data_IF_177521213474
#
_entry.id   IF_177521213474
#
_cell.length_a   1.000
_cell.length_b   1.000
_cell.length_c   1.000
_cell.angle_alpha   90.00
_cell.angle_beta   90.00
_cell.angle_gamma   90.00
#
_symmetry.space_group_name_H-M   'P 1'
#
loop_
_entity.id
_entity.type
_entity.pdbx_description
1 polymer ?
#
# COMPACT_ATOMS: atom_id res chain seq x y z
N UNK A 1 -6.75 -10.84 -3.98
CA UNK A 1 -6.88 -11.88 -2.23
C UNK A 1 -5.52 -12.28 -2.29
N UNK A 2 -4.34 -11.78 -2.29
CA UNK A 2 -2.97 -12.72 -2.99
C UNK A 2 -1.51 -11.67 -2.68
N UNK A 3 -1.71 -10.76 -2.14
CA UNK A 3 -0.21 -10.37 -1.52
C UNK A 3 0.24 -10.88 -0.25
N UNK A 4 -0.54 -10.95 0.57
CA UNK A 4 -0.47 -11.48 2.02
C UNK A 4 -0.25 -12.73 2.38
N UNK A 5 -0.66 -13.49 1.23
CA UNK A 5 -0.13 -15.13 1.23
C UNK A 5 1.22 -15.46 0.71
N UNK A 6 1.79 -14.62 -0.43
CA UNK A 6 2.79 -14.66 -0.54
C UNK A 6 4.18 -14.08 0.37
N UNK A 7 4.13 -13.27 1.56
CA UNK A 7 4.36 -12.97 2.20
C UNK A 7 4.95 -13.93 3.61
N UNK A 8 3.88 -14.80 3.95
CA UNK A 8 4.28 -16.05 4.66
C UNK A 8 5.06 -17.19 5.28
N UNK A 9 5.78 -17.50 3.85
CA UNK A 9 6.89 -18.22 3.59
C UNK A 9 8.10 -17.50 3.78
N UNK A 10 7.58 -16.24 3.17
CA UNK A 10 9.16 -15.24 3.24
C UNK A 10 9.36 -15.30 4.87
N UNK A 11 8.30 -14.66 5.27
CA UNK A 11 8.66 -14.37 7.02
C UNK A 11 9.33 -15.83 7.55
N UNK A 12 8.71 -16.56 7.67
CA UNK A 12 9.14 -18.42 7.77
C UNK A 12 10.82 -18.47 7.65
N UNK A 13 10.94 -18.12 6.70
CA UNK A 13 13.00 -18.70 6.30
C UNK A 13 13.93 -17.21 7.13
N UNK A 14 13.27 -16.24 7.33
CA UNK A 14 13.93 -15.11 7.77
C UNK A 14 13.70 -15.22 9.31
N UNK A 15 12.67 -15.99 10.10
CA UNK A 15 12.51 -16.47 11.48
C UNK A 15 13.29 -17.41 11.67
N UNK A 16 13.77 -18.36 10.97
CA UNK A 16 14.86 -19.26 10.73
C UNK A 16 15.67 -19.05 10.83
N UNK A 17 16.40 -17.90 10.02
CA UNK A 17 17.62 -17.52 9.91
C UNK A 17 17.75 -16.55 11.16
N UNK A 18 17.21 -15.74 12.06
CA UNK A 18 17.37 -15.37 13.08
C UNK A 18 17.09 -16.03 14.57
N UNK A 19 16.35 -17.02 14.41
CA UNK A 19 16.25 -17.74 15.70
C UNK A 19 17.66 -18.89 15.57
N UNK A 20 18.54 -19.21 14.78
CA UNK A 20 19.87 -19.74 15.21
C UNK A 20 20.80 -18.55 15.92
N UNK A 21 20.46 -17.60 15.33
CA UNK A 21 21.68 -16.67 16.42
C UNK A 21 21.20 -16.47 18.38
N UNK A 22 19.26 -16.52 18.34
CA UNK A 22 19.42 -16.29 19.33
C UNK A 22 19.16 -17.65 20.82
N UNK A 23 19.23 -18.52 19.81
CA UNK A 23 19.23 -19.47 20.51
C UNK A 23 20.48 -20.17 21.12
N UNK A 24 21.67 -19.83 20.18
CA UNK A 24 22.96 -19.73 21.04
C UNK A 24 23.26 -18.49 21.40
N UNK A 25 22.96 -17.64 21.77
CA UNK A 25 23.10 -16.18 22.62
C UNK A 25 22.17 -16.74 24.20
N UNK A 26 21.59 -17.37 24.48
CA UNK A 26 20.10 -17.38 25.47
C UNK A 26 18.90 -16.45 25.67
N UNK A 27 19.07 -15.86 24.74
CA UNK A 27 18.32 -14.46 24.90
C UNK A 27 17.09 -14.89 24.33
N UNK A 28 15.91 -15.61 25.42
CA UNK A 28 14.69 -15.86 25.34
C UNK A 28 13.63 -15.10 25.03
N UNK A 29 13.93 -13.72 25.82
CA UNK A 29 13.27 -12.95 25.71
C UNK A 29 12.49 -12.30 24.50
N UNK A 30 13.53 -11.69 23.41
CA UNK A 30 13.54 -10.88 22.34
C UNK A 30 12.61 -11.77 21.04
N UNK A 31 13.21 -13.52 21.42
CA UNK A 31 12.75 -14.75 20.61
C UNK A 31 11.21 -14.55 21.02
N UNK A 32 10.83 -14.54 21.73
CA UNK A 32 9.42 -14.91 22.51
C UNK A 32 8.36 -13.58 21.89
N UNK A 33 9.31 -12.37 21.69
CA UNK A 33 8.78 -11.08 21.18
C UNK A 33 8.10 -10.67 19.67
N UNK A 34 9.25 -11.83 18.91
CA UNK A 34 8.91 -11.98 17.63
C UNK A 34 8.15 -12.89 17.03
N UNK A 35 7.73 -13.97 18.38
CA UNK A 35 7.56 -15.31 18.05
C UNK A 35 5.96 -14.63 17.88
N UNK A 36 5.60 -13.51 19.04
CA UNK A 36 4.25 -13.33 19.50
C UNK A 36 3.68 -12.43 18.33
N UNK A 37 4.85 -11.30 17.35
CA UNK A 37 4.77 -10.55 16.60
C UNK A 37 4.17 -11.27 15.24
N UNK A 38 4.89 -12.25 15.03
CA UNK A 38 4.50 -13.21 13.53
C UNK A 38 3.41 -13.74 13.86
N UNK A 39 2.81 -14.36 15.10
CA UNK A 39 1.46 -14.85 15.61
C UNK A 39 0.73 -14.13 15.20
N UNK A 40 0.62 -12.74 15.85
CA UNK A 40 -0.35 -11.63 15.26
C UNK A 40 -0.38 -11.13 13.58
N UNK A 41 0.82 -11.38 12.88
CA UNK A 41 0.60 -10.86 11.56
C UNK A 41 -0.32 -11.95 10.87
N UNK A 42 0.11 -13.73 11.25
CA UNK A 42 -0.35 -14.53 10.82
C UNK A 42 -2.06 -14.75 11.29
N UNK A 43 -2.20 -14.41 12.17
CA UNK A 43 -3.73 -14.55 12.19
C UNK A 43 -4.13 -13.04 12.09
N UNK A 44 -3.79 -12.05 12.01
CA UNK A 44 -4.50 -10.79 11.12
C UNK A 44 -4.35 -11.10 9.56
N UNK A 45 -3.30 -11.94 9.28
CA UNK A 45 -3.67 -12.41 7.73
C UNK A 45 -4.82 -13.43 7.44
N UNK A 46 -5.09 -14.41 8.67
CA UNK A 46 -6.13 -15.06 8.21
C UNK A 46 -7.68 -14.52 8.41
N UNK A 47 -7.67 -13.51 9.01
CA UNK A 47 -8.75 -13.00 9.78
C UNK A 47 -9.46 -12.25 8.40
N UNK A 48 -10.00 -13.26 7.65
CA UNK A 48 -10.56 -12.98 6.16
C UNK A 48 -12.27 -11.79 6.51
N UNK A 49 -13.04 -11.41 7.18
CA UNK A 49 -13.94 -10.69 7.67
C UNK A 49 -13.67 -9.29 8.16
N UNK A 50 -12.11 -9.00 8.11
CA UNK A 50 -12.22 -7.70 8.72
C UNK A 50 -12.14 -6.65 7.31
N UNK A 51 -12.71 -5.30 7.38
CA UNK A 51 -12.99 -3.96 6.76
C UNK A 51 -11.59 -3.58 6.71
N UNK A 52 -11.23 -2.97 5.25
CA UNK A 52 -10.41 -2.53 4.78
C UNK A 52 -9.34 -1.95 5.65
N UNK A 53 -9.93 -0.91 6.32
CA UNK A 53 -9.46 0.51 6.92
C UNK A 53 -8.91 -0.46 8.57
N UNK A 54 -9.88 -1.39 9.04
CA UNK A 54 -9.46 -2.16 10.56
C UNK A 54 -7.56 -3.19 9.83
N UNK A 55 -7.92 -3.78 8.77
CA UNK A 55 -6.75 -4.32 7.75
C UNK A 55 -5.67 -3.47 7.96
N UNK A 56 -6.13 -2.48 7.08
CA UNK A 56 -4.89 -1.32 6.71
C UNK A 56 -4.24 -0.37 8.57
N UNK A 57 -5.47 -0.31 9.29
CA UNK A 57 -4.65 -0.28 10.57
C UNK A 57 -4.08 -1.31 11.55
N UNK A 58 -4.19 -2.29 11.14
CA UNK A 58 -3.61 -3.36 11.99
C UNK A 58 -1.79 -3.82 11.55
N UNK A 59 -2.03 -3.53 9.98
CA UNK A 59 -0.44 -3.83 9.08
C UNK A 59 0.46 -2.34 9.70
N UNK A 60 -0.05 -0.93 9.76
CA UNK A 60 0.47 -0.27 9.67
C UNK A 60 0.94 -0.51 11.07
N UNK A 61 0.35 -0.84 12.32
CA UNK A 61 0.47 -0.94 13.74
C UNK A 61 1.64 -1.72 13.66
N UNK A 62 1.83 -2.69 13.55
CA UNK A 62 2.72 -3.86 13.22
C UNK A 62 3.81 -3.55 12.78
N UNK A 63 4.40 -2.72 11.53
CA UNK A 63 4.79 -2.02 11.17
C UNK A 63 6.07 -1.45 12.11
N UNK A 64 4.93 -0.55 12.53
CA UNK A 64 5.25 0.72 13.70
C UNK A 64 5.78 0.28 14.90
N UNK A 65 5.23 -0.59 14.88
CA UNK A 65 5.91 -1.90 16.58
C UNK A 65 7.15 -2.25 16.59
N UNK A 66 7.56 -2.88 15.33
CA UNK A 66 8.80 -3.88 14.70
C UNK A 66 9.76 -2.80 14.51
N UNK A 67 9.50 -1.40 13.98
CA UNK A 67 10.72 -0.15 14.06
C UNK A 67 10.75 0.40 15.26
N UNK A 68 9.87 -0.05 16.20
CA UNK A 68 9.99 0.82 17.89
C UNK A 68 10.88 -0.16 18.20
N UNK A 69 10.55 -1.34 17.87
CA UNK A 69 11.27 -2.72 18.64
C UNK A 69 12.69 -2.20 18.00
N UNK A 70 12.88 -2.55 16.95
CA UNK A 70 14.31 -2.75 16.52
C UNK A 70 14.87 -1.82 17.31
N UNK A 71 14.20 -0.13 17.22
CA UNK A 71 15.23 1.19 17.74
C UNK A 71 15.41 0.98 19.51
N UNK A 72 14.65 0.11 20.22
CA UNK A 72 14.65 -0.10 21.62
C UNK A 72 15.66 -1.40 21.66
N UNK A 73 15.59 -2.39 20.89
CA UNK A 73 16.38 -3.45 21.37
C UNK A 73 18.32 -3.33 20.77
N UNK A 74 18.35 -2.46 19.52
CA UNK A 74 19.36 -2.62 18.84
C UNK A 74 20.11 -0.97 18.55
N UNK A 75 19.14 -0.10 18.83
CA UNK A 75 19.41 1.31 18.89
C UNK A 75 19.43 1.85 17.70
N UNK A 76 20.45 3.16 17.73
CA UNK A 76 20.25 4.30 16.86
C UNK A 76 20.66 3.93 15.40
N UNK A 77 21.99 2.81 15.57
CA UNK A 77 22.60 2.81 14.16
C UNK A 77 21.80 1.60 13.01
N UNK A 78 21.17 0.79 13.79
CA UNK A 78 20.45 -0.08 13.19
C UNK A 78 19.32 0.44 11.65
N UNK A 79 19.03 -0.44 11.34
CA UNK A 79 17.61 -0.59 10.10
C UNK A 79 16.69 -0.11 10.80
N UNK A 80 16.00 0.37 12.14
CA UNK A 80 15.04 0.91 12.23
C UNK A 80 14.33 2.54 11.86
N UNK A 81 15.26 2.92 10.60
CA UNK A 81 15.00 3.90 9.51
C UNK A 81 14.21 3.03 8.40
N UNK A 82 14.67 1.70 8.13
CA UNK A 82 13.64 1.47 7.23
C UNK A 82 12.59 0.39 7.38
N UNK A 83 12.01 0.54 8.84
CA UNK A 83 10.38 0.68 9.18
C UNK A 83 9.90 1.51 9.21
N UNK A 84 10.15 2.66 9.88
CA UNK A 84 9.28 3.63 9.74
C UNK A 84 9.31 4.49 8.30
N UNK A 85 10.80 3.86 7.52
CA UNK A 85 10.19 4.52 6.08
C UNK A 85 8.88 3.96 5.32
N UNK A 86 8.91 2.15 5.36
CA UNK A 86 8.07 1.42 4.93
C UNK A 86 7.11 2.53 5.62
N UNK A 87 6.53 1.96 6.92
CA UNK A 87 5.45 2.75 7.79
C UNK A 87 4.50 3.75 6.74
N UNK A 88 5.72 4.81 6.44
CA UNK A 88 5.26 6.02 5.88
C UNK A 88 4.85 5.91 4.65
N UNK A 89 5.59 4.79 3.81
CA UNK A 89 5.01 4.60 2.51
C UNK A 89 4.21 4.65 2.20
N UNK A 90 3.66 3.04 3.24
CA UNK A 90 2.30 1.94 3.06
C UNK A 90 1.16 3.13 3.67
N UNK A 91 1.28 3.94 4.60
CA UNK A 91 0.27 5.23 5.21
C UNK A 91 -0.01 5.94 4.29
N UNK A 92 1.18 6.59 3.51
CA UNK A 92 0.63 7.80 2.09
C UNK A 92 -0.08 6.55 1.03
N UNK A 93 0.33 5.60 1.00
CA UNK A 93 -0.21 4.59 0.16
C UNK A 93 -1.71 4.43 0.34
N UNK A 94 -2.18 4.00 1.33
CA UNK A 94 -3.31 3.32 1.85
C UNK A 94 -4.08 4.78 2.95
N UNK A 95 -3.50 5.57 3.12
CA UNK A 95 -4.55 6.46 3.62
C UNK A 95 -4.04 8.23 3.53
N UNK A 96 -3.13 8.25 2.21
CA UNK A 96 -2.91 10.01 1.74
C UNK A 96 -1.97 10.52 2.37
N UNK A 97 -1.97 11.36 1.57
CA UNK A 97 -0.71 12.47 1.76
C UNK A 97 -0.38 12.88 3.14
N UNK A 98 -1.74 13.21 3.91
CA UNK A 98 -2.42 13.68 5.00
C UNK A 98 -1.81 12.98 6.16
N UNK A 99 -2.30 11.93 5.92
CA UNK A 99 -1.71 10.39 6.85
C UNK A 99 -0.52 10.19 7.13
N UNK A 100 0.24 10.12 5.59
CA UNK A 100 1.74 9.99 5.51
C UNK A 100 2.20 11.18 6.67
N UNK A 101 2.31 12.63 6.87
CA UNK A 101 2.47 13.27 7.24
C UNK A 101 2.44 13.51 8.47
N UNK A 102 1.59 13.17 8.74
CA UNK A 102 0.82 12.79 10.36
C UNK A 102 2.12 11.26 11.19
N UNK A 103 1.73 10.11 10.26
CA UNK A 103 2.80 9.48 10.53
C UNK A 103 4.37 10.00 10.86
N UNK A 104 4.60 10.57 9.73
CA UNK A 104 5.93 11.15 9.78
C UNK A 104 6.46 11.52 11.44
N UNK A 105 5.78 12.51 12.05
CA UNK A 105 5.64 13.20 13.18
C UNK A 105 5.17 12.39 14.10
N UNK A 106 4.61 10.98 14.21
CA UNK A 106 4.26 10.27 15.31
C UNK A 106 5.76 9.47 15.38
N UNK A 107 6.43 8.96 13.78
CA UNK A 107 7.68 8.70 13.95
C UNK A 107 8.94 9.03 14.40
N UNK A 108 9.08 10.67 14.12
CA UNK A 108 9.68 11.50 14.81
C UNK A 108 9.76 11.48 15.74
N UNK A 109 8.74 12.22 16.95
CA UNK A 109 8.98 11.79 18.30
C UNK A 109 9.18 10.77 18.59
N UNK A 110 8.69 9.51 18.29
CA UNK A 110 9.43 8.25 18.99
C UNK A 110 10.86 7.88 18.98
N UNK A 111 11.16 8.45 17.51
CA UNK A 111 12.21 8.54 17.70
C UNK A 111 13.17 9.51 18.73
N UNK A 112 12.63 10.43 18.57
CA UNK A 112 13.73 12.22 19.57
C UNK A 112 13.22 10.99 21.00
N UNK A 113 11.99 10.75 21.46
CA UNK A 113 12.09 10.33 22.77
C UNK A 113 12.23 9.11 23.26
N UNK A 114 12.85 8.28 22.15
CA UNK A 114 13.20 6.65 22.56
C UNK A 114 15.54 7.33 22.48
N UNK A 115 15.67 7.94 21.75
CA UNK A 115 16.80 8.36 21.00
C UNK A 115 17.14 9.24 22.42
N UNK A 116 16.29 9.97 23.25
CA UNK A 116 16.43 10.44 24.32
C UNK A 116 16.79 9.75 25.59
N UNK A 117 16.09 8.63 25.78
CA UNK A 117 15.75 7.84 26.91
C UNK A 117 17.63 7.25 26.44
N UNK A 118 17.57 6.22 25.80
CA UNK A 118 19.10 5.89 25.00
C UNK A 118 19.97 6.96 25.66
N UNK A 119 20.39 7.66 25.17
CA UNK A 119 21.24 8.99 25.49
C UNK A 119 21.64 9.66 27.26
N UNK A 120 20.41 10.07 28.09
CA UNK A 120 20.19 9.51 29.07
C UNK A 120 20.73 8.34 30.02
N UNK A 121 21.17 7.09 29.14
CA UNK A 121 21.23 5.59 30.14
C UNK A 121 19.94 5.13 30.63
N UNK A 122 18.66 5.51 30.12
CA UNK A 122 16.96 5.08 30.95
C UNK A 122 16.85 3.64 30.24
N UNK A 123 17.58 3.89 28.90
CA UNK A 123 17.07 2.76 28.07
C UNK A 123 18.49 2.26 27.35
N UNK A 124 19.49 0.84 28.00
CA UNK A 124 20.25 0.40 27.65
C UNK A 124 19.98 -0.86 26.43
N UNK A 125 20.90 -0.28 25.53
CA UNK A 125 21.03 -1.37 24.64
C UNK A 125 21.81 -2.39 24.50
N UNK A 126 20.57 -3.64 24.36
CA UNK A 126 20.99 -5.13 24.78
C UNK A 126 21.77 -6.08 23.25
N UNK A 127 21.71 -5.22 22.27
CA UNK A 127 21.68 -6.26 20.87
C UNK A 127 21.84 -6.05 19.72
N UNK A 128 22.86 -4.66 20.30
CA UNK A 128 23.86 -4.25 18.31
C UNK A 128 24.87 -4.77 18.74
N UNK A 129 25.08 -5.74 17.07
CA UNK A 129 25.88 -6.09 16.72
C UNK A 129 27.08 -5.24 16.47
N UNK A 130 27.01 -3.44 16.29
CA UNK A 130 28.09 -3.04 15.83
C UNK A 130 28.77 -1.77 17.43
N UNK A 131 28.34 -2.27 18.30
CA UNK A 131 28.51 -1.65 19.60
C UNK A 131 28.33 -0.06 18.88
N UNK A 132 27.16 0.48 18.52
CA UNK A 132 26.07 1.30 18.57
C UNK A 132 26.89 2.36 19.62
N UNK A 133 27.14 3.31 19.53
CA UNK A 133 27.45 4.64 20.17
C UNK A 133 26.27 5.34 20.84
N UNK A 134 26.43 5.90 22.38
CA UNK A 134 25.44 6.06 22.52
C UNK A 134 25.11 7.74 22.23
N UNK A 135 23.91 7.98 21.76
CA UNK A 135 23.72 8.64 20.84
C UNK A 135 23.91 10.10 21.60
N UNK A 136 24.65 11.44 21.31
CA UNK A 136 24.62 12.53 21.41
C UNK A 136 23.73 13.05 21.32
N UNK A 137 23.04 14.21 22.09
CA UNK A 137 22.09 14.93 21.68
C UNK A 137 22.11 15.84 20.18
N UNK A 138 23.41 16.40 19.67
CA UNK A 138 23.40 17.13 17.92
C UNK A 138 22.84 16.11 17.20
N UNK A 139 23.60 14.59 17.30
CA UNK A 139 23.35 13.33 16.62
C UNK A 139 21.90 12.69 16.49
N UNK A 140 21.13 12.98 17.70
CA UNK A 140 19.83 13.01 17.53
C UNK A 140 18.90 13.60 16.93
N UNK A 141 19.09 15.19 16.59
CA UNK A 141 18.99 16.28 16.28
C UNK A 141 19.23 15.67 14.61
N UNK A 142 20.30 15.79 14.00
CA UNK A 142 20.94 15.65 12.88
C UNK A 142 20.37 14.59 11.96
N UNK A 143 20.34 13.50 12.58
CA UNK A 143 19.27 12.03 12.13
C UNK A 143 17.71 12.60 11.89
N UNK A 144 17.42 12.82 13.00
CA UNK A 144 16.15 13.74 12.86
C UNK A 144 15.56 14.45 11.42
N UNK A 145 16.38 15.31 11.78
CA UNK A 145 16.58 16.35 10.18
C UNK A 145 16.79 15.68 9.05
N UNK A 146 17.60 14.55 9.23
CA UNK A 146 18.08 13.96 7.70
C UNK A 146 16.71 13.07 7.46
N UNK A 147 16.23 12.09 8.73
CA UNK A 147 15.29 11.26 8.39
C UNK A 147 14.01 12.24 8.09
N UNK A 148 13.53 13.41 8.43
CA UNK A 148 12.59 13.97 7.83
C UNK A 148 12.63 14.61 6.65
N UNK A 149 13.70 15.18 6.61
CA UNK A 149 13.78 15.61 4.72
C UNK A 149 13.79 14.63 3.64
N UNK A 150 14.33 13.21 4.00
CA UNK A 150 14.33 12.53 3.06
C UNK A 150 12.98 11.50 2.98
N UNK A 151 12.22 11.44 3.86
CA UNK A 151 11.22 11.06 4.52
C UNK A 151 9.89 11.78 3.81
N UNK A 152 9.84 13.34 4.03
CA UNK A 152 9.13 13.98 3.58
C UNK A 152 9.39 14.39 1.68
N UNK A 153 10.28 13.92 1.07
CA UNK A 153 10.55 13.82 -0.45
C UNK A 153 10.20 12.53 -0.55
N UNK A 154 10.29 11.61 -0.06
CA UNK A 154 9.26 10.26 0.09
C UNK A 154 7.78 10.19 -0.20
N UNK A 155 7.48 10.81 0.82
CA UNK A 155 5.66 11.57 0.69
C UNK A 155 5.11 12.29 -0.35
N UNK A 156 6.21 13.07 -0.74
CA UNK A 156 5.80 13.82 -1.35
C UNK A 156 5.39 12.94 -2.90
N UNK A 157 6.55 12.45 -3.57
CA UNK A 157 7.01 11.66 -4.64
C UNK A 157 5.69 10.98 -4.55
N UNK A 158 5.75 10.27 -3.65
CA UNK A 158 4.48 9.02 -3.51
C UNK A 158 3.31 9.82 -3.82
N UNK A 159 2.91 10.89 -2.83
CA UNK A 159 1.67 11.79 -3.36
C UNK A 159 1.30 11.91 -4.60
N UNK A 160 2.19 12.75 -5.55
CA UNK A 160 2.11 12.93 -6.54
C UNK A 160 2.17 11.91 -7.91
N UNK A 161 2.61 10.83 -7.37
CA UNK A 161 2.51 9.60 -8.01
C UNK A 161 1.08 8.92 -8.04
N UNK A 162 0.22 8.93 -6.90
CA UNK A 162 -0.94 8.79 -6.41
C UNK A 162 -2.03 9.48 -7.05
N UNK A 163 -1.85 10.82 -7.33
CA UNK A 163 -2.83 12.46 -7.91
C UNK A 163 -3.14 11.67 -8.99
N UNK A 164 -1.30 11.27 -10.13
CA UNK A 164 -1.22 11.46 -11.77
C UNK A 164 -1.75 10.06 -11.85
N UNK A 165 -1.78 8.71 -11.34
CA UNK A 165 -2.36 7.66 -10.99
C UNK A 165 -4.18 7.84 -11.00
N UNK A 166 -4.60 8.28 -10.38
CA UNK A 166 -5.99 8.87 -10.02
C UNK A 166 -6.67 9.54 -11.09
N UNK A 167 -5.94 11.03 -11.68
CA UNK A 167 -6.47 11.53 -12.66
C UNK A 167 -6.06 10.47 -13.89
N UNK A 168 -4.88 9.71 -13.89
CA UNK A 168 -5.08 9.11 -15.44
C UNK A 168 -6.40 8.01 -15.37
N UNK A 169 -6.57 7.39 -14.39
CA UNK A 169 -7.51 6.49 -14.32
C UNK A 169 -8.79 7.06 -14.65
N UNK A 170 -9.29 8.34 -13.86
CA UNK A 170 -10.56 9.04 -14.59
C UNK A 170 -10.52 9.75 -15.91
N UNK A 171 -9.62 9.86 -16.51
CA UNK A 171 -9.59 10.30 -18.22
C UNK A 171 -9.63 8.45 -19.15
N UNK A 172 -9.08 8.14 -18.18
CA UNK A 172 -9.59 6.07 -19.35
C UNK A 172 -10.97 5.88 -18.86
N UNK A 173 -11.27 6.45 -17.76
CA UNK A 173 -12.99 6.16 -17.63
C UNK A 173 -13.60 6.87 -18.33
N UNK A 174 -13.42 8.40 -18.46
CA UNK A 174 -14.59 8.95 -19.21
C UNK A 174 -14.41 8.64 -20.79
N UNK A 175 -12.91 8.82 -21.15
CA UNK A 175 -12.65 7.81 -22.48
C UNK A 175 -13.55 6.57 -23.16
N UNK A 176 -13.54 5.36 -21.88
CA UNK A 176 -14.29 4.32 -22.28
C UNK A 176 -15.92 4.44 -22.40
N UNK A 177 -16.11 5.62 -21.39
CA UNK A 177 -17.94 6.34 -21.37
C UNK A 177 -17.97 6.72 -23.04
N UNK A 178 -17.34 7.57 -23.14
CA UNK A 178 -16.87 8.66 -24.46
C UNK A 178 -17.80 7.26 -25.47
N UNK A 179 -16.19 6.54 -26.01
CA UNK A 179 -16.41 4.77 -26.38
C UNK A 179 -17.64 4.12 -26.98
N UNK A 180 -18.15 4.14 -25.68
CA UNK A 180 -19.63 3.12 -25.11
C UNK A 180 -20.19 3.86 -25.51
N UNK A 181 -20.60 5.07 -25.76
CA UNK A 181 -21.75 5.81 -26.56
C UNK A 181 -21.84 6.26 -27.53
N UNK A 182 -20.53 6.27 -28.63
CA UNK A 182 -20.61 6.39 -29.69
C UNK A 182 -20.66 4.79 -30.00
N UNK A 183 -20.33 3.83 -29.73
CA UNK A 183 -20.93 2.42 -30.21
C UNK A 183 -22.47 2.37 -30.15
N UNK A 184 -23.12 2.82 -29.10
CA UNK A 184 -24.43 2.70 -28.98
C UNK A 184 -25.04 3.71 -30.44
N UNK A 185 -24.66 4.82 -30.35
CA UNK A 185 -24.75 5.59 -31.55
C UNK A 185 -24.60 5.05 -33.18
N UNK A 186 -23.98 4.36 -33.14
CA UNK A 186 -23.74 3.66 -34.16
C UNK A 186 -24.54 2.01 -34.58
N UNK A 187 -24.78 1.42 -33.53
CA UNK A 187 -25.35 0.26 -33.39
C UNK A 187 -26.58 0.64 -33.95
N UNK A 188 -27.55 2.47 -32.75
CA UNK A 188 -28.66 2.34 -33.05
C UNK A 188 -29.18 3.12 -35.14
N UNK A 189 -27.85 3.71 -35.34
CA UNK A 189 -28.04 4.32 -36.82
C UNK A 189 -27.67 2.95 -38.04
N UNK A 190 -26.94 2.26 -37.64
CA UNK A 190 -27.11 0.93 -38.04
C UNK A 190 -28.47 0.19 -38.57
N UNK A 191 -29.17 0.08 -37.40
CA UNK A 191 -30.75 -0.55 -37.01
C UNK A 191 -31.58 0.47 -37.50
N UNK A 192 -31.54 1.58 -37.86
CA UNK A 192 -32.33 2.47 -38.51
C UNK A 192 -31.80 2.20 -40.09
N UNK A 193 -30.98 2.28 -40.23
CA UNK A 193 -30.71 2.09 -41.94
C UNK A 193 -31.25 0.42 -42.29
N UNK A 194 -31.10 -0.64 -41.46
CA UNK A 194 -31.78 -2.00 -41.81
C UNK A 194 -33.25 -1.55 -41.67
N UNK A 195 -33.71 -1.20 -40.93
CA UNK A 195 -34.90 -0.98 -40.88
C UNK A 195 -35.57 -0.33 -42.26
N UNK A 196 -35.02 0.68 -42.56
CA UNK A 196 -35.69 1.52 -43.68
C UNK A 196 -34.89 0.32 -45.31
N UNK A 197 -34.14 -0.09 -45.17
CA UNK A 197 -33.51 -1.42 -46.22
C UNK A 197 -34.97 -2.10 -46.56
N UNK A 198 -35.55 -2.54 -45.18
CA UNK A 198 -36.63 -3.39 -45.33
C UNK A 198 -38.26 -2.79 -45.61
N UNK A 199 -38.06 -1.86 -45.27
CA UNK A 199 -39.38 -0.88 -45.51
C UNK A 199 -39.37 -0.62 -47.47
N UNK A 200 -38.01 -0.37 -47.74
CA UNK A 200 -38.18 -0.49 -49.63
C UNK A 200 -38.40 -1.60 -49.92
N UNK A 201 -37.47 -2.37 -49.19
CA UNK A 201 -38.04 -3.77 -50.16
C UNK A 201 -39.15 -4.85 -50.14
N UNK A 202 -39.70 -4.07 -48.97
CA UNK A 202 -41.87 -4.47 -48.72
C UNK A 202 -42.41 -3.21 -49.40
N UNK A 203 -42.27 -2.00 -50.09
CA UNK A 203 -42.83 -1.49 -50.71
C UNK A 203 -42.43 -1.61 -52.31
N UNK A 204 -41.48 -2.49 -52.59
CA UNK A 204 -40.94 -2.55 -53.76
C UNK A 204 -41.84 -3.80 -54.36
N UNK A 205 -42.18 -4.90 -52.73
CA UNK A 205 -42.89 -5.98 -53.31
C UNK A 205 -44.33 -6.10 -53.79
N UNK A 206 -45.08 -5.43 -52.81
CA UNK A 206 -46.52 -4.51 -52.94
C UNK A 206 -46.51 -4.18 -53.97
N UNK A 207 -45.22 -3.01 -54.86
CA UNK A 207 -45.81 -2.30 -56.52
C UNK A 207 -45.71 -3.63 -57.28
N UNK A 208 -44.71 -4.57 -57.43
CA UNK A 208 -44.77 -5.76 -58.21
C UNK A 208 -46.75 -6.69 -58.00
N UNK A 209 -46.96 -6.92 -56.60
CA UNK A 209 -48.30 -7.83 -56.49
C UNK A 209 -49.26 -6.76 -57.34
N UNK A 210 -49.44 -5.38 -56.91
CA UNK A 210 -49.99 -4.66 -57.64
C UNK A 210 -50.59 -4.07 -59.02
N UNK A 211 -49.11 -4.52 -59.77
CA UNK A 211 -48.54 -4.47 -60.94
C UNK A 211 -49.06 -5.52 -61.80
N UNK A 212 -49.17 -6.65 -60.98
CA UNK A 212 -49.45 -8.39 -61.21
C UNK A 212 -51.19 -8.32 -61.24
N UNK A 213 -51.62 -7.48 -60.75
CA UNK A 213 -53.31 -7.54 -60.18
C UNK A 213 -53.58 -6.40 -61.65
N UNK A 214 -52.87 -5.56 -62.03
CA UNK A 214 -53.41 -4.81 -63.40
C UNK A 214 -53.33 -5.49 -64.54
N UNK A 215 -52.55 -6.46 -64.20
CA UNK A 215 -52.26 -6.92 -66.22
C UNK A 215 -53.09 -8.35 -66.00
N UNK A 216 -54.13 -8.63 -64.89
CA UNK A 216 -54.99 -9.76 -65.98
C UNK A 216 -56.55 -8.94 -65.63
#
# INVERSE_FOLDING_TARGET
MSLLRFGAPFSMIWLLSIASNFVSDEKWGPLLFYLMLIAVIAYASIAIKLTYTVRTFITLLIIYALGTADLIFFGVAEDWRLHYAALLMCTTIFLGRRAGFVALLICLVSFISIGWLISKGVLVITMSIMDSPIPDTEAIFMMSMVFFFVCSMIIMVLASVLEEFENAWERERLTAQQLSIQTKELESSLSREQLLANKLEHSLTQQEELNRLKSR
#
